data_IF_611804705779
#
_entry.id   IF_611804705779
#
_cell.length_a   1.000
_cell.length_b   1.000
_cell.length_c   1.000
_cell.angle_alpha   90.00
_cell.angle_beta   90.00
_cell.angle_gamma   90.00
#
_symmetry.space_group_name_H-M   'P 1'
#
loop_
_entity.id
_entity.type
_entity.pdbx_description
1 polymer ?
#
# COMPACT_ATOMS: atom_id res chain seq x y z
N UNK A 1 28.21 -3.48 8.73
CA UNK A 1 27.84 -2.38 8.54
C UNK A 1 26.91 -2.52 7.49
N UNK A 2 26.76 -3.49 6.72
CA UNK A 2 26.05 -3.34 5.22
C UNK A 2 24.54 -3.79 5.15
N UNK A 3 24.62 -4.91 6.67
CA UNK A 3 23.13 -5.22 6.74
C UNK A 3 21.96 -4.18 7.40
N UNK A 4 22.87 -3.52 8.20
CA UNK A 4 22.14 -2.13 8.63
C UNK A 4 21.83 -1.05 7.65
N UNK A 5 22.57 -0.52 6.61
CA UNK A 5 21.70 0.38 5.89
C UNK A 5 20.78 -0.56 5.08
N UNK A 6 21.08 -1.80 4.36
CA UNK A 6 20.03 -2.81 3.88
C UNK A 6 18.62 -2.48 4.87
N UNK A 7 18.58 -2.94 5.95
CA UNK A 7 17.54 -3.14 6.43
C UNK A 7 16.79 -1.74 6.65
N UNK A 8 17.40 -0.36 6.97
CA UNK A 8 16.69 0.22 6.83
C UNK A 8 16.15 0.91 5.69
N UNK A 9 16.60 0.32 4.77
CA UNK A 9 16.16 1.15 3.08
C UNK A 9 14.45 -0.05 3.25
N UNK A 10 14.46 -1.23 3.88
CA UNK A 10 12.96 -2.06 3.87
C UNK A 10 12.38 -1.01 4.09
N UNK A 11 12.48 -1.01 5.71
CA UNK A 11 12.04 -0.81 6.60
C UNK A 11 11.25 0.88 6.00
N UNK A 12 12.14 1.64 5.31
CA UNK A 12 11.52 2.72 5.08
C UNK A 12 10.35 2.38 3.77
N UNK A 13 11.11 1.56 2.92
CA UNK A 13 10.50 1.16 1.84
C UNK A 13 9.09 0.36 1.78
N UNK A 14 9.04 -0.17 3.13
CA UNK A 14 7.71 -0.70 3.83
C UNK A 14 6.74 0.14 4.11
N UNK A 15 6.98 1.06 5.02
CA UNK A 15 6.63 1.97 5.16
C UNK A 15 6.00 2.87 4.41
N UNK A 16 6.56 3.63 3.79
CA UNK A 16 6.35 4.27 2.85
C UNK A 16 4.94 3.37 2.02
N UNK A 17 5.35 2.16 1.30
CA UNK A 17 4.38 1.71 0.35
C UNK A 17 2.67 1.65 1.07
N UNK A 18 3.29 1.38 2.49
CA UNK A 18 1.71 0.32 3.11
C UNK A 18 0.99 1.74 3.68
N UNK A 19 1.58 2.82 3.53
CA UNK A 19 0.87 4.12 3.93
C UNK A 19 0.86 4.84 2.66
N UNK A 20 1.35 5.12 1.23
CA UNK A 20 1.11 5.30 0.04
C UNK A 20 -0.73 4.06 -0.02
N UNK A 21 -0.64 3.11 -0.11
CA UNK A 21 -1.67 2.34 -0.54
C UNK A 21 -2.82 2.55 0.59
N UNK A 22 -2.65 2.80 1.55
CA UNK A 22 -3.78 2.76 2.35
C UNK A 22 -4.21 4.27 2.06
N UNK A 23 -4.06 5.12 2.07
CA UNK A 23 -4.15 7.02 1.59
C UNK A 23 -4.65 6.37 -0.01
N UNK A 24 -4.37 5.75 -0.62
CA UNK A 24 -4.52 5.78 -2.35
C UNK A 24 -6.25 4.86 -2.19
N UNK A 25 -6.36 3.87 -0.97
CA UNK A 25 -7.63 3.09 -1.46
C UNK A 25 -8.66 4.11 -0.62
N UNK A 26 -8.33 4.82 0.52
CA UNK A 26 -9.45 5.81 1.08
C UNK A 26 -10.05 6.55 0.49
N UNK A 27 -8.66 7.52 -0.35
CA UNK A 27 -8.71 8.23 -1.76
C UNK A 27 -10.24 7.44 -2.71
N UNK A 28 -9.63 6.85 -3.19
CA UNK A 28 -10.19 5.62 -4.44
C UNK A 28 -11.70 5.68 -3.57
N UNK A 29 -12.00 4.94 -2.16
CA UNK A 29 -13.73 5.03 -1.65
C UNK A 29 -14.08 5.86 -1.68
N UNK A 30 -13.47 7.24 -1.24
CA UNK A 30 -14.46 8.40 -1.42
C UNK A 30 -14.62 9.03 -2.85
N UNK A 31 -13.72 8.93 -3.28
CA UNK A 31 -13.86 9.31 -5.02
C UNK A 31 -15.33 8.59 -5.58
N UNK A 32 -15.07 7.11 -5.05
CA UNK A 32 -16.06 6.34 -6.25
C UNK A 32 -17.19 6.77 -5.37
N UNK A 33 -17.29 6.83 -4.04
CA UNK A 33 -18.62 7.29 -3.24
C UNK A 33 -19.13 8.80 -4.03
N UNK A 34 -18.51 9.69 -3.97
CA UNK A 34 -18.89 11.17 -4.31
C UNK A 34 -18.70 10.46 -5.75
N UNK A 35 -18.81 9.99 -6.34
CA UNK A 35 -19.19 9.51 -8.04
C UNK A 35 -20.36 9.24 -8.63
N UNK A 36 -20.66 7.81 -7.18
CA UNK A 36 -22.03 7.62 -7.54
C UNK A 36 -22.99 8.33 -6.44
N UNK A 37 -22.80 9.23 -5.82
CA UNK A 37 -23.36 10.01 -5.27
C UNK A 37 -24.01 11.61 -6.01
N UNK A 38 -23.09 11.80 -6.58
CA UNK A 38 -22.92 13.03 -8.30
C UNK A 38 -24.27 12.53 -9.13
N UNK A 39 -23.72 10.96 -9.31
CA UNK A 39 -24.46 10.50 -10.84
C UNK A 39 -25.68 9.70 -10.90
N UNK A 40 -25.66 9.24 -9.39
CA UNK A 40 -26.79 8.70 -8.82
C UNK A 40 -28.22 8.81 -7.57
N UNK A 41 -27.62 9.87 -7.33
CA UNK A 41 -28.38 10.12 -5.97
C UNK A 41 -28.34 9.21 -4.78
N UNK A 42 -27.05 8.13 -4.97
CA UNK A 42 -27.51 7.15 -3.90
C UNK A 42 -26.76 7.64 -2.43
N UNK A 43 -27.46 7.18 -1.41
CA UNK A 43 -27.48 8.12 -0.07
C UNK A 43 -25.94 7.57 -0.01
N UNK A 44 -25.17 8.82 0.44
CA UNK A 44 -23.67 8.17 1.30
C UNK A 44 -23.56 7.68 2.74
N UNK A 45 -23.95 6.61 2.36
CA UNK A 45 -23.53 5.57 3.39
C UNK A 45 -22.42 4.84 3.51
N UNK A 46 -21.39 5.15 4.39
CA UNK A 46 -20.47 4.72 4.99
C UNK A 46 -20.25 3.91 5.66
N UNK A 47 -20.37 2.33 4.89
CA UNK A 47 -20.02 1.59 6.44
C UNK A 47 -18.81 0.99 6.93
N UNK A 48 -18.89 1.05 7.86
CA UNK A 48 -17.70 0.84 8.92
C UNK A 48 -16.83 -0.58 8.18
N UNK A 49 -17.69 -1.26 7.87
CA UNK A 49 -17.55 -3.28 7.61
C UNK A 49 -16.74 -3.12 6.36
N UNK A 50 -17.34 -1.92 5.43
CA UNK A 50 -16.43 -1.99 4.42
C UNK A 50 -15.18 -1.21 4.24
N UNK A 51 -15.16 -0.28 5.11
CA UNK A 51 -13.92 0.18 5.73
C UNK A 51 -12.87 -0.56 5.94
N UNK A 52 -12.95 -1.36 6.95
CA UNK A 52 -12.44 -2.50 7.39
C UNK A 52 -11.84 -3.36 6.86
N UNK A 53 -12.50 -3.79 5.59
CA UNK A 53 -12.50 -5.01 4.44
C UNK A 53 -11.37 -4.39 3.63
N UNK A 54 -11.83 -3.17 3.43
CA UNK A 54 -10.71 -2.49 2.29
C UNK A 54 -9.08 -2.20 3.29
N UNK A 55 -8.97 -1.64 4.03
CA UNK A 55 -8.02 -1.51 5.13
C UNK A 55 -6.96 -2.84 5.07
N UNK A 56 -7.76 -3.57 5.40
CA UNK A 56 -7.17 -4.98 5.04
C UNK A 56 -6.46 -5.64 4.33
N UNK A 57 -7.29 -4.75 3.28
CA UNK A 57 -6.81 -5.74 2.29
C UNK A 57 -5.11 -5.01 1.25
N UNK A 58 -5.72 -3.33 1.39
CA UNK A 58 -4.55 -2.48 1.51
C UNK A 58 -3.34 -3.14 1.96
N UNK A 59 -3.31 -3.24 3.43
CA UNK A 59 -2.03 -3.32 3.97
C UNK A 59 -1.87 -4.73 3.37
N UNK A 60 -2.39 -6.22 3.31
CA UNK A 60 -2.08 -7.30 2.75
C UNK A 60 -1.32 -6.86 1.11
N UNK A 61 -1.84 -6.10 0.12
CA UNK A 61 -1.21 -5.98 -0.91
C UNK A 61 0.05 -4.91 -0.87
N UNK A 62 0.23 -3.89 0.26
CA UNK A 62 1.01 -3.39 0.65
C UNK A 62 2.74 -4.34 1.43
N UNK A 63 2.06 -5.17 2.00
CA UNK A 63 3.21 -5.63 2.10
C UNK A 63 3.75 -6.91 1.14
N UNK A 64 3.25 -7.46 0.58
CA UNK A 64 3.39 -8.27 -0.77
C UNK A 64 4.24 -7.34 -1.98
N UNK A 65 4.07 -6.21 -1.90
CA UNK A 65 4.75 -5.44 -2.89
C UNK A 65 5.77 -5.13 -1.94
N UNK A 66 6.28 -4.64 -1.37
CA UNK A 66 6.83 -4.09 -0.03
C UNK A 66 8.20 -5.21 -0.29
N UNK A 67 7.83 -6.76 0.20
CA UNK A 67 8.30 -7.80 0.32
C UNK A 67 8.97 -7.94 -1.51
N UNK A 68 8.50 -7.54 -2.41
CA UNK A 68 8.89 -8.37 -3.83
C UNK A 68 9.83 -6.88 -4.14
N UNK A 69 9.40 -5.48 -3.42
CA UNK A 69 10.45 -4.62 -4.17
C UNK A 69 11.94 -4.98 -3.50
N UNK A 70 12.13 -5.37 -1.84
CA UNK A 70 12.87 -5.84 -1.29
C UNK A 70 13.62 -7.31 -1.97
N UNK A 71 12.75 -8.26 -2.82
CA UNK A 71 13.40 -8.86 -3.06
C UNK A 71 14.48 -8.96 -4.18
N UNK A 72 14.11 -7.86 -5.12
CA UNK A 72 14.53 -7.09 -6.70
C UNK A 72 15.96 -6.29 -5.88
N UNK A 73 15.75 -5.74 -4.93
CA UNK A 73 16.83 -5.10 -4.99
C UNK A 73 17.79 -5.31 -3.84
N UNK A 74 17.47 -7.05 -3.31
CA UNK A 74 18.38 -7.81 -2.96
C UNK A 74 19.13 -8.94 -3.87
N UNK A 75 18.50 -8.94 -4.65
CA UNK A 75 18.90 -9.42 -5.80
C UNK A 75 20.08 -8.73 -7.10
N UNK A 76 19.36 -7.72 -7.06
CA UNK A 76 20.52 -6.69 -7.89
C UNK A 76 22.10 -5.99 -7.33
N UNK A 77 21.65 -6.31 -5.75
CA UNK A 77 23.15 -6.30 -4.69
C UNK A 77 23.70 -7.25 -4.47
N UNK A 78 23.23 -8.51 -4.80
CA UNK A 78 23.91 -9.52 -5.01
C UNK A 78 24.91 -10.18 -6.31
N UNK A 79 24.00 -9.92 -7.29
CA UNK A 79 24.62 -9.60 -8.44
C UNK A 79 25.82 -8.94 -8.49
N UNK A 80 25.99 -7.45 -8.19
CA UNK A 80 26.81 -6.35 -8.42
C UNK A 80 27.92 -6.98 -7.61
N UNK A 81 28.15 -8.21 -6.96
CA UNK A 81 29.30 -8.60 -6.09
C UNK A 81 29.47 -9.47 -6.70
N UNK A 82 29.25 -10.13 -7.31
CA UNK A 82 30.02 -11.35 -8.02
C UNK A 82 30.84 -10.78 -9.54
#
# INVERSE_FOLDING_TARGET
MIFKKSLLVFIYLFTSCVFALNVFVVLLFIMARLFFFVMYDVPFEISISDLTKYIKAASFAGSLISVGCWWVYYQHYRKNRN
#
